data_IF_072611395739
#
_entry.id   IF_072611395739
#
_cell.length_a   1.000
_cell.length_b   1.000
_cell.length_c   1.000
_cell.angle_alpha   90.00
_cell.angle_beta   90.00
_cell.angle_gamma   90.00
#
_symmetry.space_group_name_H-M   'P 1'
#
loop_
_entity.id
_entity.type
_entity.pdbx_description
1 polymer ?
#
# COMPACT_ATOMS: atom_id res chain seq x y z
N UNK A 1 5.80 1.84 -5.88
CA UNK A 1 3.98 1.85 -5.15
C UNK A 1 4.44 2.83 -4.71
N UNK A 2 3.75 3.92 -3.82
CA UNK A 2 3.71 4.81 -3.21
C UNK A 2 3.49 4.72 -1.73
N UNK A 3 3.92 3.98 -0.59
CA UNK A 3 3.58 3.85 0.42
C UNK A 3 3.71 5.70 1.43
N UNK A 4 2.68 6.46 1.20
CA UNK A 4 2.64 7.53 1.86
C UNK A 4 2.31 7.72 3.43
N UNK A 5 3.49 8.08 4.38
CA UNK A 5 2.80 8.56 5.74
C UNK A 5 2.35 10.14 5.27
N UNK A 6 1.67 10.56 6.52
CA UNK A 6 1.25 12.18 6.27
C UNK A 6 0.57 12.07 7.49
N UNK A 7 0.03 13.45 8.48
CA UNK A 7 -0.86 13.77 9.70
C UNK A 7 -2.02 13.75 9.01
N UNK A 8 -3.27 13.15 10.01
CA UNK A 8 -4.05 13.81 9.92
C UNK A 8 -4.60 15.25 10.76
N UNK A 9 -6.26 15.58 10.89
CA UNK A 9 -6.60 16.91 11.52
C UNK A 9 -5.93 17.01 13.13
N UNK A 10 -5.63 15.74 13.66
CA UNK A 10 -5.47 15.50 14.39
C UNK A 10 -3.99 15.34 15.04
N UNK A 11 -3.03 15.52 14.03
CA UNK A 11 -1.66 15.45 14.06
C UNK A 11 -1.54 13.80 14.28
N UNK A 12 -2.27 12.64 14.53
CA UNK A 12 -2.22 11.52 14.56
C UNK A 12 -1.46 10.91 12.77
N UNK A 13 -0.12 9.95 12.96
CA UNK A 13 0.37 9.49 11.75
C UNK A 13 -0.90 8.09 11.11
N UNK A 14 -1.20 8.78 9.65
CA UNK A 14 -1.50 7.14 8.83
C UNK A 14 -1.27 7.21 7.79
N UNK A 15 -1.38 6.86 7.03
CA UNK A 15 -0.74 6.13 5.76
C UNK A 15 -2.24 6.53 4.46
N UNK A 16 -1.90 6.89 3.65
CA UNK A 16 -2.50 6.71 2.67
C UNK A 16 -3.21 5.79 2.13
N UNK A 17 -4.37 5.10 1.70
CA UNK A 17 -4.79 3.44 1.24
C UNK A 17 -6.00 4.34 -0.30
N UNK A 18 -5.78 3.87 -1.23
CA UNK A 18 -6.98 3.83 -2.38
C UNK A 18 -7.70 2.83 -2.48
N UNK A 19 -8.68 2.99 -3.23
CA UNK A 19 -10.07 1.94 -3.83
C UNK A 19 -9.92 2.27 -5.07
N UNK A 20 -9.28 1.31 -5.95
CA UNK A 20 -9.55 1.48 -7.53
C UNK A 20 -11.01 1.47 -7.96
N UNK A 21 -11.18 2.07 -8.78
CA UNK A 21 -12.76 2.52 -9.37
C UNK A 21 -13.03 1.00 -10.02
N UNK A 22 -14.44 0.26 -9.94
CA UNK A 22 -15.11 -0.37 -10.14
C UNK A 22 -14.94 -1.17 -12.00
N UNK A 23 -15.03 0.20 -13.03
CA UNK A 23 -15.01 0.07 -14.19
C UNK A 23 -13.58 -0.28 -14.97
N UNK A 24 -12.60 0.07 -14.26
CA UNK A 24 -10.92 -0.84 -14.50
C UNK A 24 -11.26 -2.60 -14.73
N UNK A 25 -10.60 -2.38 -16.08
CA UNK A 25 -10.34 -4.24 -16.22
C UNK A 25 -9.57 -4.81 -15.50
N UNK A 26 -8.61 -4.82 -14.43
CA UNK A 26 -7.98 -5.09 -13.76
C UNK A 26 -8.04 -4.17 -12.66
N UNK A 27 -8.34 -5.86 -11.42
CA UNK A 27 -8.59 -5.14 -10.06
C UNK A 27 -9.16 -4.23 -9.47
N UNK A 28 -10.15 -4.25 -10.30
CA UNK A 28 -11.60 -3.55 -9.80
C UNK A 28 -12.11 -3.65 -8.71
N UNK A 29 -12.27 -2.81 -7.83
CA UNK A 29 -12.55 -2.26 -6.77
C UNK A 29 -12.17 -2.96 -5.40
N UNK A 30 -10.21 -2.93 -5.67
CA UNK A 30 -9.17 -3.40 -4.96
C UNK A 30 -8.68 -2.50 -4.10
N UNK A 31 -8.56 -2.36 -2.90
CA UNK A 31 -7.58 -1.42 -2.02
C UNK A 31 -6.47 -1.95 -2.38
N UNK A 32 -5.43 -0.44 -2.24
CA UNK A 32 -4.25 -0.38 -3.03
C UNK A 32 -3.49 0.88 -2.40
N UNK A 33 -2.75 1.10 -2.08
CA UNK A 33 -1.58 2.26 -1.91
C UNK A 33 -1.53 2.67 -3.35
N UNK A 34 -0.96 3.96 -3.60
CA UNK A 34 -0.97 4.58 -5.34
C UNK A 34 0.12 3.88 -5.63
N UNK A 35 -0.24 3.67 -7.14
CA UNK A 35 1.33 3.48 -7.92
C UNK A 35 0.94 2.74 -9.33
N UNK A 36 1.89 2.52 -9.66
CA UNK A 36 1.22 2.18 -11.36
C UNK A 36 3.10 1.30 -11.77
N UNK A 37 3.17 1.34 -13.00
CA UNK A 37 4.57 0.68 -13.83
C UNK A 37 5.24 1.91 -14.23
N UNK A 38 6.33 1.41 -14.11
CA UNK A 38 7.95 2.30 -14.08
C UNK A 38 7.45 2.66 -15.48
N UNK A 39 8.04 4.38 -16.17
CA UNK A 39 8.40 4.38 -17.19
C UNK A 39 9.38 4.47 -17.74
N UNK A 40 9.99 4.13 -19.31
CA UNK A 40 11.60 3.97 -19.63
C UNK A 40 12.13 5.19 -18.90
N UNK A 41 13.49 4.33 -18.43
CA UNK A 41 14.11 5.44 -17.78
C UNK A 41 13.52 5.74 -16.27
N UNK A 42 12.34 5.78 -15.81
CA UNK A 42 12.12 6.28 -14.22
C UNK A 42 12.43 5.72 -13.41
N UNK A 43 12.91 5.55 -12.57
CA UNK A 43 13.67 5.13 -10.87
C UNK A 43 11.97 5.16 -9.96
N UNK A 44 12.02 3.93 -8.98
CA UNK A 44 10.87 3.49 -8.43
C UNK A 44 10.79 4.64 -7.90
N UNK A 45 11.34 5.57 -7.29
CA UNK A 45 11.42 6.22 -6.30
C UNK A 45 10.08 7.20 -7.13
N UNK A 46 10.86 7.55 -8.64
CA UNK A 46 10.46 8.86 -9.57
C UNK A 46 8.75 8.63 -9.54
N UNK A 47 8.60 6.76 -10.11
CA UNK A 47 7.49 6.40 -10.13
C UNK A 47 7.00 6.42 -9.14
N UNK A 48 6.83 6.26 -7.90
CA UNK A 48 6.24 6.42 -6.50
C UNK A 48 5.49 7.90 -6.55
N UNK A 49 6.67 8.85 -6.74
CA UNK A 49 6.27 10.32 -6.59
C UNK A 49 4.83 11.04 -7.59
N UNK A 50 5.44 10.24 -9.07
CA UNK A 50 4.34 10.18 -10.14
C UNK A 50 3.16 9.85 -9.98
N UNK A 51 3.16 8.56 -9.40
CA UNK A 51 1.24 8.19 -9.59
C UNK A 51 0.92 8.79 -7.58
N UNK A 52 1.65 9.05 -7.31
CA UNK A 52 0.85 9.38 -6.09
C UNK A 52 0.52 11.29 -6.38
N UNK A 53 0.86 11.98 -7.13
CA UNK A 53 0.72 13.14 -7.54
C UNK A 53 -0.70 13.03 -8.93
N UNK A 54 -0.91 11.54 -9.63
CA UNK A 54 -1.59 11.47 -10.78
C UNK A 54 -3.15 10.85 -9.87
N UNK A 55 -2.36 9.76 -8.94
CA UNK A 55 -3.45 9.22 -8.56
C UNK A 55 -4.64 9.73 -7.15
N UNK A 56 -3.75 10.73 -6.54
CA UNK A 56 -4.48 11.17 -5.15
C UNK A 56 -3.91 12.74 -5.05
N UNK A 57 -3.87 13.50 -5.86
CA UNK A 57 -3.56 14.52 -6.16
C UNK A 57 -2.14 15.07 -5.35
N UNK A 58 -1.12 14.31 -4.59
CA UNK A 58 -0.12 14.65 -3.73
C UNK A 58 0.78 14.68 -4.33
N UNK A 59 1.52 16.02 -4.59
CA UNK A 59 2.72 16.12 -5.18
C UNK A 59 3.79 16.56 -4.02
N UNK A 60 4.69 15.52 -3.99
CA UNK A 60 5.96 15.66 -3.39
C UNK A 60 7.17 15.74 -4.17
N UNK A 61 8.82 15.98 -3.62
CA UNK A 61 9.64 15.83 -4.19
C UNK A 61 10.62 14.97 -3.76
N UNK A 62 11.99 14.34 -3.68
CA UNK A 62 12.68 13.87 -3.46
C UNK A 62 12.80 13.67 -2.17
N UNK A 63 13.40 14.57 -1.71
CA UNK A 63 13.47 14.77 0.06
C UNK A 63 12.32 14.32 0.78
N UNK A 64 11.40 14.04 0.20
CA UNK A 64 9.87 13.07 0.82
C UNK A 64 10.07 12.08 0.95
N UNK A 65 11.59 11.32 0.28
CA UNK A 65 11.50 9.35 0.37
C UNK A 65 11.85 9.45 1.43
N UNK A 66 11.83 8.81 2.73
CA UNK A 66 12.22 7.99 3.57
C UNK A 66 13.09 6.59 3.18
N UNK A 67 12.80 5.54 2.13
CA UNK A 67 13.83 4.58 2.08
C UNK A 67 12.22 3.60 1.22
N UNK A 68 13.21 2.14 0.88
CA UNK A 68 12.43 1.33 0.38
C UNK A 68 12.05 -0.23 1.32
N UNK A 69 11.03 -0.02 1.22
CA UNK A 69 10.70 -1.57 1.91
C UNK A 69 11.31 -2.93 0.51
N UNK A 70 10.76 -4.26 1.02
CA UNK A 70 11.14 -5.13 -0.21
C UNK A 70 10.48 -5.64 -1.01
N UNK A 71 10.85 -5.62 -2.09
CA UNK A 71 9.97 -6.07 -3.24
C UNK A 71 9.67 -7.40 -2.87
N UNK A 72 8.08 -7.11 -3.43
CA UNK A 72 6.78 -8.14 -3.46
C UNK A 72 6.51 -8.74 -5.31
N UNK A 73 7.01 -9.82 -5.26
CA UNK A 73 7.00 -10.33 -6.44
C UNK A 73 5.43 -11.11 -6.53
N UNK A 74 4.05 -10.42 -7.78
CA UNK A 74 3.39 -10.88 -7.21
C UNK A 74 2.66 -11.96 -8.36
N UNK A 75 1.53 -12.88 -8.23
CA UNK A 75 1.25 -14.03 -9.20
C UNK A 75 1.13 -13.94 -10.37
N UNK A 76 0.70 -12.35 -10.64
CA UNK A 76 0.62 -11.79 -12.45
C UNK A 76 2.09 -11.34 -13.02
N UNK A 77 3.14 -11.95 -12.35
CA UNK A 77 4.82 -11.49 -12.91
C UNK A 77 5.36 -10.06 -12.80
N UNK A 78 4.73 -9.12 -11.97
CA UNK A 78 4.91 -7.79 -11.59
C UNK A 78 5.65 -7.96 -10.32
N UNK A 79 6.91 -7.00 -10.17
CA UNK A 79 7.66 -6.71 -9.27
C UNK A 79 7.38 -5.84 -8.42
N UNK A 80 6.84 -5.46 -7.36
CA UNK A 80 6.15 -3.91 -6.70
C UNK A 80 7.12 -3.65 -5.50
N UNK A 81 7.66 -2.74 -5.74
CA UNK A 81 8.73 -2.36 -4.73
C UNK A 81 8.32 -1.07 -4.42
N UNK A 82 7.73 -1.24 -2.86
CA UNK A 82 7.49 0.03 -1.97
C UNK A 82 8.39 0.98 -1.66
N UNK A 83 7.87 2.28 -2.02
CA UNK A 83 9.16 3.30 -1.30
C UNK A 83 8.09 4.05 -0.31
N UNK A 84 8.91 4.59 0.48
CA UNK A 84 8.24 5.06 2.07
C UNK A 84 8.27 6.49 1.56
N UNK A 85 7.31 7.29 1.56
CA UNK A 85 6.96 8.30 1.69
C UNK A 85 6.87 9.13 2.90
N UNK A 86 7.11 10.27 3.41
CA UNK A 86 6.93 11.73 4.51
C UNK A 86 6.28 12.81 3.92
N UNK A 87 4.71 12.73 3.46
CA UNK A 87 4.56 14.33 3.57
C UNK A 87 4.47 15.26 5.14
N UNK A 88 5.80 15.87 5.49
CA UNK A 88 5.85 16.73 6.47
C UNK A 88 4.58 18.24 6.50
N UNK A 89 4.04 18.72 5.42
CA UNK A 89 3.00 19.15 5.88
C UNK A 89 1.86 18.48 5.43
N UNK A 90 0.67 19.23 6.09
CA UNK A 90 -0.97 18.67 5.83
C UNK A 90 -0.66 18.87 4.49
N UNK A 91 -1.30 17.53 3.56
CA UNK A 91 -1.63 17.64 2.44
C UNK A 91 -3.12 17.18 2.04
N UNK A 92 -4.00 17.81 0.76
CA UNK A 92 -5.46 17.59 0.82
C UNK A 92 -5.14 16.19 0.03
N UNK A 93 -5.98 15.18 0.05
CA UNK A 93 -6.35 13.75 -0.85
C UNK A 93 -7.20 14.18 -1.93
N UNK A 94 -7.34 14.02 -3.28
CA UNK A 94 -8.15 14.73 -4.18
C UNK A 94 -7.59 13.56 -5.26
N UNK A 95 -8.72 12.27 -4.81
CA UNK A 95 -8.79 11.23 -5.96
C UNK A 95 -8.90 11.96 -7.74
N UNK A 96 -8.20 11.04 -8.03
CA UNK A 96 -8.55 10.73 -9.50
C UNK A 96 -9.92 9.86 -10.12
N UNK A 97 -10.66 10.65 -10.62
CA UNK A 97 -12.10 9.75 -10.10
C UNK A 97 -11.74 9.09 -11.56
N UNK A 98 -11.15 8.74 -12.59
CA UNK A 98 -10.50 7.85 -13.64
C UNK A 98 -10.04 6.64 -12.97
N UNK A 99 -9.08 6.35 -12.03
CA UNK A 99 -8.46 5.58 -11.63
C UNK A 99 -8.97 5.22 -9.85
N UNK A 100 -9.39 5.86 -8.70
CA UNK A 100 -9.57 6.12 -7.46
C UNK A 100 -10.96 6.71 -7.72
N UNK A 101 -11.61 5.67 -7.21
CA UNK A 101 -12.86 5.63 -6.42
C UNK A 101 -13.05 6.62 -5.37
N UNK A 102 -12.32 6.23 -4.27
CA UNK A 102 -12.13 6.93 -3.02
C UNK A 102 -10.47 6.80 -2.42
N UNK A 103 -10.37 7.62 -1.21
CA UNK A 103 -9.09 7.81 -0.94
C UNK A 103 -8.96 8.12 0.47
N UNK A 104 -8.75 6.95 1.17
CA UNK A 104 -8.24 7.46 3.12
C UNK A 104 -6.65 7.50 3.34
N UNK A 105 -7.35 8.64 4.58
CA UNK A 105 -6.04 8.04 6.04
C UNK A 105 -6.56 7.21 6.67
N UNK A 106 -5.60 6.25 6.78
CA UNK A 106 -5.99 5.31 8.11
C UNK A 106 -4.73 5.34 8.67
N UNK A 107 -5.19 5.32 10.42
CA UNK A 107 -4.54 5.57 11.30
C UNK A 107 -3.49 4.49 11.19
N UNK A 108 -1.75 4.82 11.92
CA UNK A 108 -0.78 3.73 11.88
C UNK A 108 -1.14 2.89 12.74
N UNK A 109 -1.91 3.09 13.99
CA UNK A 109 -2.12 1.89 15.23
C UNK A 109 -2.90 1.34 14.87
N UNK A 110 -3.85 1.45 13.63
CA UNK A 110 -4.77 0.32 13.30
C UNK A 110 -3.90 -1.26 12.85
N UNK A 111 -2.34 -0.76 12.44
CA UNK A 111 -1.29 -1.91 12.73
C UNK A 111 -0.88 -2.41 13.49
N UNK A 112 -1.18 -1.82 14.52
CA UNK A 112 -0.53 -2.29 16.23
C UNK A 112 -1.66 -3.49 16.54
N UNK A 113 -2.80 -3.22 16.07
CA UNK A 113 -4.02 -3.64 16.58
C UNK A 113 -3.82 -5.74 16.84
N UNK A 114 -3.99 -6.56 17.85
CA UNK A 114 -3.51 -7.66 18.30
C UNK A 114 -3.86 -8.68 17.16
N UNK A 115 -4.63 -8.35 16.06
CA UNK A 115 -5.46 -9.17 15.20
C UNK A 115 -4.46 -9.16 14.59
N UNK A 116 -3.59 -8.41 13.65
CA UNK A 116 -3.12 -7.93 12.89
C UNK A 116 -1.89 -8.57 13.15
N UNK A 117 -1.21 -9.51 11.70
CA UNK A 117 -1.86 -9.57 10.33
C UNK A 117 -2.62 -10.89 10.98
N UNK A 118 -3.96 -11.20 9.80
CA UNK A 118 -4.70 -12.47 9.88
C UNK A 118 -3.33 -13.35 9.16
N UNK A 119 -3.65 -14.75 9.21
CA UNK A 119 -2.53 -15.55 8.52
C UNK A 119 -3.88 -16.44 7.81
N UNK A 120 -4.07 -16.97 6.41
CA UNK A 120 -5.03 -18.27 6.50
C UNK A 120 -4.42 -18.72 5.48
N UNK A 121 -4.78 -20.30 5.42
CA UNK A 121 -4.20 -21.01 4.33
C UNK A 121 -4.78 -21.30 3.23
N UNK A 122 -4.63 -21.00 1.65
CA UNK A 122 -5.75 -21.48 0.76
C UNK A 122 -5.35 -22.62 -0.18
N UNK A 123 -5.86 -23.76 -0.52
CA UNK A 123 -5.66 -25.52 -1.11
C UNK A 123 -4.52 -24.71 -2.12
N UNK A 124 -4.65 -23.50 -3.02
CA UNK A 124 -3.77 -23.58 -3.96
C UNK A 124 -2.07 -22.99 -3.68
N UNK A 125 -1.70 -23.04 -2.59
CA UNK A 125 -0.54 -22.57 -2.07
C UNK A 125 0.15 -23.15 -0.68
N UNK A 126 1.12 -23.45 -0.32
CA UNK A 126 1.53 -24.01 0.80
C UNK A 126 1.91 -22.55 1.53
N UNK A 127 2.39 -21.06 0.80
CA UNK A 127 2.02 -20.23 1.61
C UNK A 127 1.17 -19.45 2.18
N UNK A 128 1.51 -18.92 3.45
CA UNK A 128 -0.01 -18.53 3.92
C UNK A 128 -0.33 -16.94 3.24
N UNK A 129 -1.54 -17.02 3.04
CA UNK A 129 -2.21 -15.62 2.45
C UNK A 129 -1.88 -14.24 4.22
N UNK A 130 -1.69 -13.33 3.82
CA UNK A 130 -1.57 -12.58 4.86
C UNK A 130 -3.06 -11.40 4.11
N UNK A 131 -3.70 -10.97 5.32
CA UNK A 131 -4.28 -9.86 5.49
C UNK A 131 -4.50 -9.00 6.51
N UNK A 132 -4.82 -8.00 6.77
CA UNK A 132 -4.93 -6.66 7.78
C UNK A 132 -5.95 -6.00 7.70
N UNK A 133 -7.28 -6.92 8.74
CA UNK A 133 -8.39 -6.27 9.00
C UNK A 133 -8.47 -5.09 8.86
N UNK A 134 -9.17 -3.74 8.43
CA UNK A 134 -9.15 -2.30 8.94
C UNK A 134 -10.93 -2.04 8.76
N UNK A 135 -11.20 -1.41 10.32
CA UNK A 135 -12.41 -1.68 10.85
C UNK A 135 -13.14 -0.45 10.13
N UNK A 136 -12.45 0.57 10.47
CA UNK A 136 -12.89 1.99 9.52
C UNK A 136 -13.29 2.19 7.86
N UNK A 137 -12.88 0.89 7.41
CA UNK A 137 -12.96 0.50 6.19
C UNK A 137 -13.97 -0.26 6.14
N UNK A 138 -14.66 -0.90 6.73
CA UNK A 138 -15.31 -2.46 6.46
C UNK A 138 -14.99 -3.36 5.88
N UNK A 139 -13.40 -3.71 5.82
CA UNK A 139 -13.39 -4.71 5.19
C UNK A 139 -11.51 -5.50 5.35
N UNK A 140 -11.16 -5.57 4.89
CA UNK A 140 -9.62 -6.38 5.05
C UNK A 140 -9.10 -6.29 4.09
N UNK A 141 -7.61 -5.95 4.34
CA UNK A 141 -6.93 -5.57 3.01
C UNK A 141 -5.94 -7.05 2.64
N UNK A 142 -5.69 -7.02 1.70
CA UNK A 142 -5.17 -8.76 1.27
C UNK A 142 -3.53 -8.11 0.90
N UNK A 143 -2.73 -9.54 1.16
CA UNK A 143 -1.45 -9.07 0.00
C UNK A 143 -1.67 -9.39 -1.76
N UNK A 144 -0.87 -8.56 -2.44
CA UNK A 144 0.25 -7.41 -1.66
C UNK A 144 0.10 -6.62 -0.66
N UNK A 145 -0.58 -5.57 -0.93
CA UNK A 145 -1.03 -4.16 -0.21
C UNK A 145 -0.48 -4.96 1.42
N UNK A 146 -1.32 -5.52 1.98
CA UNK A 146 -1.01 -6.14 3.04
C UNK A 146 0.35 -6.56 3.78
N UNK A 147 0.79 -7.22 3.08
CA UNK A 147 2.67 -7.83 3.14
C UNK A 147 3.34 -6.51 3.48
N UNK A 148 2.90 -5.14 2.81
CA UNK A 148 3.74 -4.39 2.39
C UNK A 148 3.39 -3.26 3.82
N UNK A 149 2.53 -3.37 4.28
CA UNK A 149 1.68 -2.45 5.64
C UNK A 149 2.27 -3.34 6.28
N UNK A 150 2.27 -4.66 6.59
CA UNK A 150 2.83 -5.52 7.46
C UNK A 150 4.28 -5.22 7.95
N UNK A 151 5.10 -5.01 6.77
CA UNK A 151 6.40 -4.83 6.75
C UNK A 151 7.06 -3.19 7.05
N UNK A 152 5.86 -2.59 6.86
CA UNK A 152 6.25 -0.98 7.33
C UNK A 152 6.11 -1.28 9.16
N UNK A 153 4.79 -1.96 9.73
CA UNK A 153 5.08 -2.06 10.83
C UNK A 153 6.21 -2.45 11.41
N UNK A 154 6.61 -3.60 11.12
CA UNK A 154 8.04 -4.41 11.71
C UNK A 154 8.96 -3.31 11.66
N UNK A 155 9.20 -2.79 10.55
CA UNK A 155 10.41 -2.12 10.28
C UNK A 155 10.55 -0.54 10.99
N UNK A 156 9.42 -0.17 10.80
CA UNK A 156 9.77 1.56 11.41
C UNK A 156 8.83 1.48 12.77
N UNK A 157 7.94 0.21 13.25
CA UNK A 157 6.80 1.01 14.55
C UNK A 157 8.03 -0.30 15.27
N UNK A 158 8.67 -0.95 14.76
CA UNK A 158 9.20 -2.34 16.07
C UNK A 158 10.67 -2.27 15.54
N UNK A 159 11.49 -2.07 14.91
CA UNK A 159 12.37 -2.17 14.33
C UNK A 159 12.94 -3.55 14.18
N UNK A 160 12.34 -4.34 13.27
CA UNK A 160 12.29 -5.68 12.75
C UNK A 160 12.66 -5.72 11.53
N UNK A 161 13.72 -6.48 11.04
CA UNK A 161 13.91 -6.29 10.25
C UNK A 161 13.69 -8.12 9.41
N UNK A 162 11.80 -7.87 9.57
CA UNK A 162 10.75 -8.67 9.00
C UNK A 162 10.73 -8.78 7.06
N UNK A 163 10.79 -10.17 7.03
CA UNK A 163 10.62 -10.32 5.52
C UNK A 163 9.53 -10.79 5.01
N UNK A 164 8.79 -10.35 4.10
CA UNK A 164 7.56 -10.42 3.63
C UNK A 164 6.79 -11.59 2.00
N UNK A 165 8.53 -11.50 1.40
CA UNK A 165 8.41 -12.43 0.21
C UNK A 165 7.63 -13.32 0.40
N UNK A 166 7.16 -14.25 1.09
CA UNK A 166 6.95 -15.23 1.42
C UNK A 166 5.25 -15.88 1.99
N UNK A 167 4.97 -14.43 1.67
CA UNK A 167 3.22 -14.37 2.12
C UNK A 167 2.58 -14.92 0.67
N UNK A 168 1.71 -15.46 0.86
CA UNK A 168 0.74 -15.71 -0.71
C UNK A 168 -0.06 -14.50 -0.86
N UNK A 169 -0.16 -14.24 -1.90
CA UNK A 169 -2.21 -13.30 -2.91
C UNK A 169 -3.55 -14.00 -2.62
N UNK A 170 -4.21 -13.61 -2.16
CA UNK A 170 -5.50 -14.01 -2.14
C UNK A 170 -5.91 -14.67 -3.57
N UNK A 171 -6.50 -15.63 -3.61
CA UNK A 171 -6.65 -16.24 -5.34
C UNK A 171 -7.55 -15.46 -6.53
N UNK A 172 -8.25 -14.34 -6.11
CA UNK A 172 -8.89 -13.19 -6.57
C UNK A 172 -8.17 -12.13 -6.95
N UNK A 173 -6.49 -12.04 -6.39
CA UNK A 173 -5.31 -10.59 -6.76
C UNK A 173 -4.97 -11.50 -7.71
N UNK A 174 -4.97 -12.75 -8.43
CA UNK A 174 -3.91 -13.97 -9.29
C UNK A 174 -4.14 -13.31 -11.02
N UNK A 175 -4.97 -12.46 -11.13
CA UNK A 175 -5.39 -11.73 -12.45
C UNK A 175 -4.91 -10.72 -13.07
#
# INVERSE_FOLDING_TARGET
MALTLLGDEAGRACFAITRRQLHLGAHAGQWAIPGGRLEPGESPEAAALRELAEEVGVALDASAVLGRLDDFATRSGFVITPIVLWAERPVELVPNPQEVAHVYRVPLDVLEEPRVPELFSIPQSDRPVLSIPIEMLGTSIYAPTAAILFQLREVALYGRATRVAHYEQPKFAWR
#
